data_IF_885124009677
#
_entry.id   IF_885124009677
#
_cell.length_a   1.000
_cell.length_b   1.000
_cell.length_c   1.000
_cell.angle_alpha   90.00
_cell.angle_beta   90.00
_cell.angle_gamma   90.00
#
_symmetry.space_group_name_H-M   'P 1'
#
loop_
_entity.id
_entity.type
_entity.pdbx_description
1 polymer ?
#
# COMPACT_ATOMS: atom_id res chain seq x y z
N UNK A 1 21.80 -10.24 -4.07
CA UNK A 1 21.04 -8.71 -3.49
C UNK A 1 20.56 -9.16 -2.30
N UNK A 2 20.60 -8.60 -1.43
CA UNK A 2 19.86 -8.15 -0.29
C UNK A 2 18.50 -7.29 -0.46
N UNK A 3 17.62 -8.17 0.68
CA UNK A 3 16.46 -7.51 0.97
C UNK A 3 16.52 -5.71 1.13
N UNK A 4 17.33 -5.37 1.67
CA UNK A 4 17.57 -3.64 1.65
C UNK A 4 17.73 -3.55 0.49
N UNK A 5 18.46 -3.52 -0.28
CA UNK A 5 19.16 -3.35 -1.77
C UNK A 5 17.83 -3.14 -2.87
N UNK A 6 16.78 -3.85 -2.19
CA UNK A 6 15.73 -4.38 -3.14
C UNK A 6 14.65 -3.37 -3.01
N UNK A 7 14.53 -2.72 -1.65
CA UNK A 7 13.59 -1.98 -1.21
C UNK A 7 14.12 -0.74 -1.08
N UNK A 8 15.95 -0.07 -1.47
CA UNK A 8 16.01 0.83 -1.74
C UNK A 8 15.65 1.96 -2.63
N UNK A 9 15.05 1.01 -4.05
CA UNK A 9 14.75 1.27 -5.27
C UNK A 9 13.51 1.95 -5.00
N UNK A 10 12.78 1.90 -4.38
CA UNK A 10 11.42 2.32 -4.26
C UNK A 10 10.94 3.09 -2.37
N UNK A 11 12.43 3.12 -1.63
CA UNK A 11 11.85 3.64 -0.60
C UNK A 11 11.02 4.81 -0.67
N UNK A 12 11.32 5.87 -1.21
CA UNK A 12 10.61 7.07 -1.29
C UNK A 12 9.46 6.99 -1.46
N UNK A 13 9.01 5.97 -2.77
CA UNK A 13 7.72 5.80 -3.45
C UNK A 13 6.83 4.76 -2.09
N UNK A 14 7.14 4.43 -1.38
CA UNK A 14 6.86 3.48 -0.04
C UNK A 14 6.12 4.49 0.77
N UNK A 15 6.69 5.67 1.08
CA UNK A 15 6.38 6.59 2.14
C UNK A 15 5.15 6.81 1.31
N UNK A 16 5.21 7.64 0.50
CA UNK A 16 3.83 7.85 -0.72
C UNK A 16 2.69 7.12 -0.07
N UNK A 17 2.24 5.11 -0.72
CA UNK A 17 1.95 4.71 -0.95
C UNK A 17 1.45 4.56 0.56
N UNK A 18 2.36 4.22 1.80
CA UNK A 18 1.52 4.98 3.44
C UNK A 18 1.22 5.71 3.55
N UNK A 19 0.99 7.03 3.28
CA UNK A 19 0.39 8.00 3.00
C UNK A 19 -0.98 8.02 2.56
N UNK A 20 -1.48 7.51 1.64
CA UNK A 20 -1.91 7.89 0.62
C UNK A 20 -3.17 6.71 1.16
N UNK A 21 -2.43 5.50 1.58
CA UNK A 21 -3.45 4.29 2.30
C UNK A 21 -3.91 5.06 3.72
N UNK A 22 -3.29 5.46 4.74
CA UNK A 22 -3.35 6.28 5.71
C UNK A 22 -4.93 7.18 5.63
N UNK A 23 -4.69 7.99 4.38
CA UNK A 23 -5.47 9.09 3.96
C UNK A 23 -7.11 8.48 3.56
N UNK A 24 -7.31 7.22 3.45
CA UNK A 24 -8.32 6.42 3.37
C UNK A 24 -9.30 6.24 4.19
N UNK A 25 -8.26 6.28 5.71
CA UNK A 25 -9.30 6.03 6.75
C UNK A 25 -10.17 7.50 7.33
N UNK A 26 -9.94 8.66 6.28
CA UNK A 26 -10.46 9.82 6.56
C UNK A 26 -12.26 9.98 6.19
N UNK A 27 -12.82 9.22 6.05
CA UNK A 27 -13.98 9.15 5.73
C UNK A 27 -15.67 9.95 6.88
N UNK A 28 -16.41 10.18 6.62
CA UNK A 28 -16.93 10.62 7.33
C UNK A 28 -18.27 9.77 8.52
N UNK A 29 -17.39 9.09 8.54
CA UNK A 29 -18.25 7.77 9.12
C UNK A 29 -17.10 7.26 10.12
N UNK A 30 -17.24 8.02 11.84
CA UNK A 30 -16.43 7.14 12.23
C UNK A 30 -15.99 5.74 12.76
N UNK A 31 -17.11 5.11 13.12
CA UNK A 31 -16.93 3.51 12.86
C UNK A 31 -16.59 2.89 12.06
N UNK A 32 -16.25 3.35 10.79
CA UNK A 32 -15.40 2.94 9.54
C UNK A 32 -14.63 3.02 9.86
N UNK A 33 -13.87 4.77 10.11
CA UNK A 33 -12.76 5.24 10.04
C UNK A 33 -12.24 4.51 11.13
N UNK A 34 -12.31 3.91 12.08
CA UNK A 34 -11.66 3.26 13.26
C UNK A 34 -10.87 1.86 12.79
N UNK A 35 -12.06 1.04 12.18
CA UNK A 35 -12.01 0.01 11.58
C UNK A 35 -10.88 -0.31 10.32
N UNK A 36 -11.06 0.85 9.59
CA UNK A 36 -10.14 0.99 8.63
C UNK A 36 -8.27 1.76 8.97
N UNK A 37 -8.62 2.28 10.00
CA UNK A 37 -7.29 2.87 10.76
C UNK A 37 -6.96 1.69 11.36
N UNK A 38 -7.61 0.47 12.18
CA UNK A 38 -7.00 -0.41 13.04
C UNK A 38 -6.48 -1.45 11.82
N UNK A 39 -7.07 -1.47 10.88
CA UNK A 39 -6.64 -2.64 9.51
C UNK A 39 -5.80 -2.40 8.53
N UNK A 40 -5.09 -0.65 8.41
CA UNK A 40 -3.98 -0.23 7.87
C UNK A 40 -3.11 0.38 8.49
N UNK A 41 -3.35 0.58 10.15
CA UNK A 41 -2.59 0.78 10.94
C UNK A 41 -1.01 -0.16 10.89
N UNK A 42 -1.44 -1.51 10.27
CA UNK A 42 -0.38 -3.03 10.15
C UNK A 42 0.74 -2.39 9.50
N UNK A 43 1.99 -2.62 10.06
CA UNK A 43 3.37 -2.42 9.36
C UNK A 43 3.60 -3.77 8.72
N UNK A 44 2.88 -4.08 7.34
CA UNK A 44 2.59 -5.38 6.95
C UNK A 44 3.80 -5.35 6.42
N UNK A 45 4.19 -6.56 5.51
CA UNK A 45 5.55 -6.91 4.86
C UNK A 45 5.65 -6.35 3.10
N UNK A 46 4.73 -5.78 3.11
CA UNK A 46 4.26 -4.53 1.90
C UNK A 46 5.24 -4.98 0.66
N UNK A 47 5.10 -6.59 0.72
CA UNK A 47 5.15 -7.20 -0.11
C UNK A 47 4.55 -6.77 -1.92
N UNK A 48 3.27 -6.24 -2.15
CA UNK A 48 2.34 -6.53 -2.88
C UNK A 48 2.80 -4.56 -3.27
N UNK A 49 2.75 -3.51 -2.68
CA UNK A 49 3.15 -2.71 -2.49
C UNK A 49 4.67 -2.22 -3.53
N UNK A 50 5.66 -3.34 -2.90
CA UNK A 50 6.89 -3.15 -3.33
C UNK A 50 7.20 -4.02 -4.76
N UNK A 51 6.22 -5.10 -4.89
CA UNK A 51 6.07 -5.91 -6.65
C UNK A 51 5.48 -4.71 -7.33
N UNK A 52 4.30 -4.13 -7.33
CA UNK A 52 3.87 -3.44 -7.88
C UNK A 52 4.80 -1.97 -8.30
N UNK A 53 5.22 -1.26 -7.48
CA UNK A 53 6.33 -0.26 -7.73
C UNK A 53 7.52 -0.42 -8.91
N UNK A 54 8.52 -2.20 -8.45
CA UNK A 54 9.33 -2.74 -9.14
C UNK A 54 8.97 -2.71 -10.08
N UNK A 55 7.53 -3.44 -10.50
CA UNK A 55 7.40 -4.00 -11.49
C UNK A 55 7.28 -2.86 -12.91
N UNK A 56 7.17 -1.80 -11.91
CA UNK A 56 6.90 -0.81 -12.70
C UNK A 56 8.43 0.25 -13.50
N UNK A 57 9.28 -0.25 -13.10
CA UNK A 57 10.74 0.07 -13.15
C UNK A 57 11.38 -0.89 -14.61
N UNK A 58 10.46 -1.91 -15.00
CA UNK A 58 10.41 -2.67 -15.70
C UNK A 58 10.21 -1.95 -17.41
N UNK A 59 9.43 -0.78 -17.23
CA UNK A 59 8.90 -0.15 -18.40
C UNK A 59 9.02 1.47 -17.83
N UNK A 60 7.48 2.19 -18.33
CA UNK A 60 7.47 3.57 -17.90
C UNK A 60 7.60 3.92 -16.86
N UNK A 61 8.27 4.46 -15.65
CA UNK A 61 8.06 4.33 -14.02
C UNK A 61 7.28 5.65 -14.06
N UNK A 62 5.93 5.75 -14.41
CA UNK A 62 4.82 6.74 -13.78
C UNK A 62 4.15 6.80 -12.37
N UNK A 63 5.22 7.78 -10.99
CA UNK A 63 4.56 7.67 -10.28
C UNK A 63 3.07 8.02 -10.03
N UNK A 64 2.86 8.93 -11.35
CA UNK A 64 1.47 9.43 -10.95
C UNK A 64 0.03 8.14 -11.07
N UNK A 65 0.55 7.44 -12.18
CA UNK A 65 -0.23 5.76 -12.35
C UNK A 65 0.16 5.04 -11.30
N UNK A 66 1.23 4.69 -10.90
CA UNK A 66 1.98 3.86 -10.03
C UNK A 66 1.35 3.77 -8.49
N UNK A 67 0.80 5.18 -7.76
CA UNK A 67 0.92 5.37 -6.46
C UNK A 67 -0.82 4.74 -6.43
N UNK A 68 -1.75 5.10 -7.55
CA UNK A 68 -3.01 5.06 -7.09
C UNK A 68 -3.61 2.77 -7.48
N UNK A 69 -2.44 2.96 -8.26
CA UNK A 69 -2.54 1.58 -8.45
C UNK A 69 -1.81 1.04 -6.97
N UNK A 70 -0.73 1.11 -6.86
CA UNK A 70 -0.32 0.10 -5.53
C UNK A 70 -1.17 0.45 -4.03
N UNK A 71 -2.13 1.55 -4.21
CA UNK A 71 -2.71 1.81 -2.99
C UNK A 71 -4.20 0.80 -3.32
N UNK A 72 -4.78 0.77 -4.52
CA UNK A 72 -5.67 -0.31 -4.77
C UNK A 72 -5.35 -1.53 -4.71
N UNK A 73 -3.97 -1.94 -5.06
CA UNK A 73 -3.84 -3.51 -4.65
C UNK A 73 -3.69 -3.77 -3.31
N UNK A 74 -2.73 -2.79 -2.38
CA UNK A 74 -3.07 -2.93 -0.69
C UNK A 74 -4.16 -3.08 -0.35
N UNK A 75 -5.13 -2.26 -0.58
CA UNK A 75 -6.13 -2.03 -0.04
C UNK A 75 -7.38 -3.50 -0.29
N UNK A 76 -7.24 -3.68 -1.83
CA UNK A 76 -7.87 -5.21 -2.38
C UNK A 76 -7.65 -6.38 -1.38
N UNK A 77 -5.68 -6.66 -0.79
CA UNK A 77 -5.09 -7.62 -0.16
C UNK A 77 -5.71 -7.37 1.08
N UNK A 78 -5.96 -5.72 1.89
CA UNK A 78 -6.46 -5.56 3.11
C UNK A 78 -7.74 -6.14 3.45
N UNK A 79 -9.09 -5.94 2.31
CA UNK A 79 -10.20 -6.53 2.45
C UNK A 79 -10.14 -7.36 1.93
N UNK A 80 -9.48 -8.47 1.47
CA UNK A 80 -9.12 -10.02 1.78
C UNK A 80 -8.85 -10.63 2.96
N UNK A 81 -8.05 -9.79 3.39
CA UNK A 81 -7.73 -10.20 4.89
C UNK A 81 -8.97 -9.99 6.13
N UNK A 82 -9.51 -9.21 5.80
CA UNK A 82 -11.18 -8.82 6.62
C UNK A 82 -11.79 -9.74 6.21
N UNK A 83 -12.01 -10.00 5.55
CA UNK A 83 -12.86 -11.51 4.97
C UNK A 83 -12.57 -12.69 5.07
N UNK A 84 -11.54 -12.97 5.38
CA UNK A 84 -11.05 -14.49 5.61
C UNK A 84 -11.16 -14.51 7.37
N UNK A 85 -10.70 -13.42 8.13
CA UNK A 85 -10.76 -13.57 8.96
C UNK A 85 -11.52 -13.76 10.02
N UNK A 86 -12.54 -13.34 9.33
CA UNK A 86 -14.29 -13.38 9.47
C UNK A 86 -14.84 -15.06 10.03
#
# INVERSE_FOLDING_TARGET
MTLSAIYQLIQEDLILVEDRLKSVSGVDFPWLAELLDYSLKGGGKRIRPALTLLSGKFYDYNLGSLLPMTTAVELMHTATLVHDDA
#
